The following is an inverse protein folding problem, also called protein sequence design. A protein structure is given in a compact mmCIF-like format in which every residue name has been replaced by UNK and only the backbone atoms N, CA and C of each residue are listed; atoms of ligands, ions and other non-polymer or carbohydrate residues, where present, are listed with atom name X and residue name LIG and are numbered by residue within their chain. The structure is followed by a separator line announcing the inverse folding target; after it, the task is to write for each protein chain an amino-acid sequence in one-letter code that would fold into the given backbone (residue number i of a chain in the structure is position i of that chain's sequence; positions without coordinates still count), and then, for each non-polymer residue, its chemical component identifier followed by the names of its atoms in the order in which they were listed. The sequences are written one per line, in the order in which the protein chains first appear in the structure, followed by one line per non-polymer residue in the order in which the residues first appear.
data_IF_351165199893
#
_entry.id   IF_351165199893
#
_cell.length_a   1.000
_cell.length_b   1.000
_cell.length_c   1.000
_cell.angle_alpha   90.00
_cell.angle_beta   90.00
_cell.angle_gamma   90.00
#
_symmetry.space_group_name_H-M   'P 1'
#
loop_
_entity.id
_entity.type
_entity.pdbx_description
1 polymer ?
#
# COMPACT_ATOMS: atom_id res chain seq x y z
N UNK A 1 -4.06 -11.83 -10.40
CA UNK A 1 -3.47 -13.19 -10.80
C UNK A 1 -4.66 -14.31 -11.39
N UNK A 2 -5.22 -14.34 -12.72
CA UNK A 2 -6.29 -15.23 -12.64
C UNK A 2 -5.85 -16.21 -13.48
N UNK A 3 -4.55 -16.57 -13.61
CA UNK A 3 -3.83 -17.83 -14.43
C UNK A 3 -4.14 -18.72 -14.05
N UNK A 4 -4.50 -19.56 -14.76
CA UNK A 4 -5.20 -20.89 -14.35
C UNK A 4 -6.83 -21.27 -13.56
N UNK A 5 -7.17 -20.16 -13.73
CA UNK A 5 -8.72 -19.94 -13.06
C UNK A 5 -9.67 -19.61 -13.94
N UNK A 6 -9.28 -19.78 -14.90
CA UNK A 6 -10.04 -19.32 -16.20
C UNK A 6 -10.77 -20.36 -17.19
N UNK A 7 -11.62 -21.02 -17.74
CA UNK A 7 -12.01 -21.57 -18.71
C UNK A 7 -12.88 -21.15 -19.89
N UNK A 8 -12.32 -20.83 -20.81
CA UNK A 8 -13.52 -19.64 -22.07
C UNK A 8 -13.67 -18.76 -21.49
N UNK A 9 -12.89 -17.81 -20.59
CA UNK A 9 -13.41 -16.61 -19.82
C UNK A 9 -14.21 -16.66 -19.07
N UNK A 10 -14.55 -17.95 -18.60
CA UNK A 10 -15.41 -18.70 -17.12
C UNK A 10 -14.46 -18.63 -16.22
N UNK A 11 -14.46 -17.66 -14.98
CA UNK A 11 -13.77 -17.94 -13.87
C UNK A 11 -15.00 -18.71 -12.87
N UNK A 12 -14.32 -20.26 -12.72
CA UNK A 12 -15.25 -20.98 -12.03
C UNK A 12 -15.03 -21.33 -10.75
N UNK A 13 -13.52 -20.61 -9.92
CA UNK A 13 -13.31 -20.48 -9.34
C UNK A 13 -12.29 -18.65 -8.18
N UNK A 14 -13.10 -18.07 -7.69
CA UNK A 14 -13.21 -16.68 -7.57
C UNK A 14 -11.85 -16.99 -6.37
N UNK A 15 -10.72 -16.54 -6.88
CA UNK A 15 -9.46 -16.13 -5.79
C UNK A 15 -9.53 -15.34 -4.83
N UNK A 16 -10.36 -14.97 -3.23
CA UNK A 16 -10.34 -14.83 -2.51
C UNK A 16 -8.98 -14.35 -1.46
N UNK A 17 -8.17 -14.74 -1.69
CA UNK A 17 -6.86 -14.69 -1.56
C UNK A 17 -5.57 -14.64 -2.78
N UNK A 18 -4.73 -14.69 -2.59
CA UNK A 18 -2.97 -14.62 -3.51
C UNK A 18 -3.11 -16.27 -3.99
N UNK A 19 -3.85 -17.05 -3.68
CA UNK A 19 -3.64 -18.62 -4.30
C UNK A 19 -5.36 -19.07 -5.04
N UNK A 20 -5.40 -19.94 -5.35
CA UNK A 20 -6.64 -20.61 -5.58
C UNK A 20 -7.90 -21.10 -4.87
N UNK A 21 -8.99 -20.97 -5.43
CA UNK A 21 -9.81 -21.04 -4.28
C UNK A 21 -10.26 -19.74 -3.55
N UNK A 22 -11.02 -20.27 -2.49
CA UNK A 22 -11.72 -19.52 -1.34
C UNK A 22 -11.38 -19.61 -0.09
N UNK A 23 -10.46 -21.13 0.05
CA UNK A 23 -10.19 -21.43 1.21
C UNK A 23 -8.62 -20.94 1.79
N UNK A 24 -8.45 -20.76 3.01
CA UNK A 24 -7.28 -20.77 3.96
C UNK A 24 -6.34 -21.83 3.84
N UNK A 25 -7.04 -23.04 3.40
CA UNK A 25 -6.04 -24.58 3.55
C UNK A 25 -5.56 -25.04 2.26
N UNK A 26 -4.66 -25.60 2.09
CA UNK A 26 -4.36 -26.07 0.65
C UNK A 26 -5.33 -27.47 0.61
N UNK A 27 -5.95 -27.42 -0.76
CA UNK A 27 -5.96 -28.24 -1.33
C UNK A 27 -5.82 -29.33 -2.02
N UNK A 28 -4.19 -29.76 -2.06
CA UNK A 28 -3.89 -30.73 -2.91
C UNK A 28 -3.43 -31.51 -2.05
N UNK A 29 -3.75 -32.96 -2.85
CA UNK A 29 -3.37 -34.15 -1.99
C UNK A 29 -2.57 -34.25 -1.13
N UNK A 30 -1.36 -33.54 -1.61
CA UNK A 30 -0.05 -33.99 -0.55
C UNK A 30 0.11 -32.85 0.69
N UNK A 31 -0.89 -31.80 0.37
CA UNK A 31 -0.86 -31.22 1.84
C UNK A 31 -2.01 -30.42 2.31
N UNK A 32 -2.51 -31.63 2.21
CA UNK A 32 -4.42 -31.16 2.05
C UNK A 32 -4.59 -30.32 3.84
N UNK A 33 -5.08 -29.95 3.64
CA UNK A 33 -5.44 -28.86 5.28
C UNK A 33 -4.78 -28.23 5.99
N UNK A 34 -3.41 -28.24 5.09
CA UNK A 34 -2.29 -27.21 5.37
C UNK A 34 -2.61 -25.70 5.61
N UNK A 35 -2.30 -25.08 6.40
CA UNK A 35 -2.21 -23.74 6.26
C UNK A 35 -1.17 -22.97 5.30
N UNK A 36 -2.28 -21.78 4.33
CA UNK A 36 -1.22 -21.62 3.60
C UNK A 36 -0.87 -19.65 3.79
N UNK A 37 -1.00 -19.68 4.82
CA UNK A 37 -0.31 -18.52 5.42
C UNK A 37 -0.28 -18.02 6.73
N UNK A 38 0.29 -17.36 7.43
CA UNK A 38 0.72 -16.78 8.71
C UNK A 38 -0.45 -16.19 9.07
N UNK A 39 -1.43 -16.07 9.98
CA UNK A 39 -1.98 -15.31 10.49
C UNK A 39 -2.96 -15.95 11.69
N UNK A 40 -4.35 -15.45 12.30
CA UNK A 40 -4.64 -15.85 13.21
C UNK A 40 -5.85 -16.30 12.91
N UNK A 41 -5.99 -17.70 13.52
CA UNK A 41 -7.10 -18.58 13.03
C UNK A 41 -8.71 -18.60 14.12
N UNK A 42 -8.25 -18.53 15.08
CA UNK A 42 -9.35 -18.52 16.10
C UNK A 42 -9.05 -17.45 17.14
N UNK A 43 -9.89 -17.32 18.25
CA UNK A 43 -9.38 -16.13 19.58
C UNK A 43 -8.47 -17.20 20.16
N UNK A 44 -7.24 -16.96 20.40
CA UNK A 44 -6.07 -17.85 21.07
C UNK A 44 -5.42 -19.01 20.32
N UNK A 45 -6.30 -18.95 19.16
CA UNK A 45 -5.68 -20.09 18.25
C UNK A 45 -4.68 -18.99 16.94
N UNK A 46 -2.84 -18.82 17.71
CA UNK A 46 -2.15 -18.08 16.46
C UNK A 46 -1.43 -19.32 15.85
N UNK A 47 -1.46 -20.46 16.00
CA UNK A 47 -0.74 -21.63 15.11
C UNK A 47 -0.87 -23.15 15.34
N UNK A 48 -2.55 -23.42 15.51
CA UNK A 48 -3.30 -24.41 15.92
C UNK A 48 -3.02 -25.15 17.20
N UNK A 49 -3.48 -26.48 17.35
CA UNK A 49 -3.66 -26.58 18.68
C UNK A 49 -2.23 -27.80 19.23
N UNK A 50 -1.74 -27.58 19.99
CA UNK A 50 -0.43 -27.94 20.59
C UNK A 50 -0.25 -29.45 20.59
N UNK A 51 0.69 -29.98 19.57
CA UNK A 51 1.60 -31.21 18.81
C UNK A 51 1.00 -31.29 17.25
N UNK A 52 0.70 -30.38 16.88
CA UNK A 52 -0.09 -30.05 15.56
C UNK A 52 0.01 -28.84 14.99
N UNK A 53 1.04 -28.13 14.87
CA UNK A 53 1.49 -26.45 14.48
C UNK A 53 0.91 -26.89 12.93
N UNK A 54 -0.15 -26.51 12.84
CA UNK A 54 -0.29 -26.97 10.97
C UNK A 54 0.00 -24.91 10.44
N UNK A 55 0.90 -24.49 10.76
CA UNK A 55 1.28 -23.17 10.35
C UNK A 55 2.26 -22.60 10.75
N UNK A 56 3.15 -23.40 11.52
CA UNK A 56 4.40 -23.41 12.38
C UNK A 56 4.75 -21.88 12.56
N UNK A 57 4.04 -20.88 12.73
CA UNK A 57 4.40 -20.20 13.13
C UNK A 57 3.73 -19.05 14.45
N UNK A 58 4.08 -18.59 15.26
CA UNK A 58 3.08 -17.62 16.49
C UNK A 58 3.31 -16.34 16.01
N UNK A 59 4.25 -16.14 15.52
CA UNK A 59 4.90 -15.01 15.09
C UNK A 59 5.23 -14.67 13.58
N UNK A 60 6.07 -14.05 13.40
CA UNK A 60 6.79 -13.89 11.93
C UNK A 60 7.47 -15.07 11.61
N UNK A 61 7.45 -15.58 10.23
CA UNK A 61 8.05 -16.72 10.03
C UNK A 61 9.19 -16.15 8.38
N UNK A 62 9.88 -17.41 7.93
CA UNK A 62 10.60 -17.24 6.96
C UNK A 62 10.02 -16.41 5.75
N UNK A 63 10.39 -15.64 4.90
CA UNK A 63 9.97 -14.65 4.15
C UNK A 63 9.86 -15.51 2.90
N UNK A 64 10.50 -16.87 3.05
CA UNK A 64 9.69 -17.89 1.48
C UNK A 64 9.02 -19.33 1.98
N UNK A 65 8.46 -18.83 3.39
CA UNK A 65 7.56 -19.93 3.88
C UNK A 65 6.09 -19.88 3.10
N UNK A 66 5.49 -21.11 3.66
CA UNK A 66 4.35 -21.40 2.27
C UNK A 66 4.31 -21.56 0.72
N UNK A 67 3.39 -21.84 0.23
CA UNK A 67 3.23 -21.73 -1.28
C UNK A 67 3.32 -20.29 -1.90
N UNK A 68 4.17 -20.17 -2.85
CA UNK A 68 3.85 -18.71 -3.75
C UNK A 68 3.21 -18.78 -4.65
N UNK A 69 2.46 -17.67 -4.99
CA UNK A 69 1.11 -17.38 -6.09
C UNK A 69 1.54 -17.71 -7.44
N UNK A 70 0.47 -17.48 -8.25
CA UNK A 70 1.08 -17.51 -9.53
C UNK A 70 2.47 -16.58 -10.05
N UNK A 71 2.44 -15.54 -9.33
CA UNK A 71 3.74 -14.82 -9.75
C UNK A 71 5.32 -15.40 -9.24
N UNK A 72 5.13 -16.39 -8.54
CA UNK A 72 6.39 -16.49 -7.38
C UNK A 72 6.25 -15.89 -6.20
N UNK A 73 5.57 -14.83 -5.95
CA UNK A 73 5.27 -14.40 -4.70
C UNK A 73 4.74 -14.96 -3.38
N UNK A 74 5.94 -15.00 -2.73
CA UNK A 74 5.41 -15.13 -1.44
C UNK A 74 5.03 -14.33 -0.43
N UNK A 75 4.23 -15.06 1.04
CA UNK A 75 3.79 -14.42 1.68
C UNK A 75 2.93 -13.00 1.35
N UNK A 76 2.04 -13.35 0.61
CA UNK A 76 1.10 -12.32 -0.01
C UNK A 76 0.24 -11.76 0.80
N UNK A 77 -0.04 -12.51 1.54
CA UNK A 77 -1.16 -12.97 2.27
C UNK A 77 -0.57 -13.47 3.87
N UNK A 78 -0.96 -12.65 5.10
CA UNK A 78 0.08 -13.03 6.52
C UNK A 78 1.20 -12.52 6.48
N UNK A 79 2.06 -13.49 7.42
CA UNK A 79 3.10 -12.58 8.04
C UNK A 79 3.24 -11.07 8.09
N UNK A 80 3.54 -10.67 7.60
CA UNK A 80 3.58 -9.25 8.14
C UNK A 80 2.21 -8.39 7.04
N UNK A 81 1.94 -7.22 7.57
CA UNK A 81 1.01 -6.11 6.53
C UNK A 81 2.65 -5.16 5.77
N UNK A 82 2.26 -5.10 4.65
CA UNK A 82 2.98 -4.33 3.57
C UNK A 82 2.63 -2.97 3.65
N UNK A 83 3.35 -2.24 3.76
CA UNK A 83 3.63 -0.54 3.38
C UNK A 83 3.32 -0.42 1.86
N UNK A 84 2.01 0.58 1.62
CA UNK A 84 2.18 0.62 -0.35
C UNK A 84 2.12 2.21 -0.17
N UNK A 85 2.72 2.79 -1.19
CA UNK A 85 2.92 4.04 -1.50
C UNK A 85 1.61 5.10 -1.73
N UNK A 86 0.77 4.20 -2.02
CA UNK A 86 -0.68 5.10 -2.34
C UNK A 86 -0.77 5.71 -0.49
N UNK A 87 -1.13 7.11 -0.42
CA UNK A 87 -2.40 8.13 0.14
C UNK A 87 -3.49 7.31 0.10
N UNK A 88 -3.60 7.26 1.33
CA UNK A 88 -5.03 6.63 2.03
C UNK A 88 -6.10 8.17 1.83
N UNK A 89 -7.15 7.33 1.14
CA UNK A 89 -8.71 8.08 1.29
C UNK A 89 -9.52 7.05 1.07
N UNK A 90 -10.57 7.48 1.82
CA UNK A 90 -12.03 5.93 2.24
C UNK A 90 -13.05 5.76 0.41
N UNK A 91 -12.93 7.15 -0.04
CA UNK A 91 -13.66 7.01 -1.22
C UNK A 91 -12.71 6.71 -2.38
N UNK A 92 -11.60 6.50 -2.88
CA UNK A 92 -10.64 6.31 -3.81
C UNK A 92 -10.80 5.72 -5.05
N UNK A 93 -11.65 4.56 -4.36
CA UNK A 93 -11.93 3.53 -5.52
C UNK A 93 -13.62 4.08 -6.15
N UNK A 94 -13.69 5.13 -5.88
CA UNK A 94 -14.96 6.13 -7.03
C UNK A 94 -14.56 7.17 -7.83
N UNK A 95 -13.49 7.39 -7.83
CA UNK A 95 -12.62 8.69 -8.21
C UNK A 95 -11.34 8.66 -8.72
N UNK A 96 -10.94 7.16 -8.60
CA UNK A 96 -9.62 7.03 -9.52
C UNK A 96 -9.84 6.17 -10.64
N UNK A 97 -9.37 5.90 -11.75
CA UNK A 97 -9.00 5.53 -12.81
C UNK A 97 -9.52 3.86 -12.56
N UNK A 98 -10.03 3.04 -13.12
CA UNK A 98 -10.57 1.69 -13.74
C UNK A 98 -8.94 0.98 -13.70
N UNK A 99 -8.00 1.64 -14.60
CA UNK A 99 -7.22 0.67 -14.66
C UNK A 99 -5.68 1.04 -13.98
N UNK A 100 -5.22 0.37 -12.94
CA UNK A 100 -3.83 0.46 -11.83
C UNK A 100 -3.77 2.28 -11.42
N UNK A 101 -5.09 2.38 -10.95
CA UNK A 101 -4.90 3.86 -10.64
C UNK A 101 -3.78 4.03 -9.11
N UNK A 102 -3.07 5.26 -9.26
CA UNK A 102 -2.72 5.46 -8.45
C UNK A 102 -2.55 6.97 -7.79
N UNK A 103 -2.46 6.91 -6.00
CA UNK A 103 -2.58 8.25 -5.69
C UNK A 103 -1.30 8.51 -4.65
N UNK A 104 -0.93 9.41 -5.21
CA UNK A 104 0.40 9.58 -4.39
C UNK A 104 1.40 10.50 -5.18
N UNK A 105 1.01 11.02 -6.58
CA UNK A 105 1.80 11.72 -6.93
C UNK A 105 2.46 13.39 -6.47
N UNK A 106 3.82 12.71 -6.38
CA UNK A 106 4.71 14.03 -6.04
C UNK A 106 5.94 13.93 -7.11
N UNK A 107 5.54 15.05 -7.98
CA UNK A 107 6.63 15.37 -8.78
C UNK A 107 7.79 16.41 -8.09
N UNK A 108 9.26 15.55 -8.13
CA UNK A 108 10.62 16.23 -7.45
C UNK A 108 11.52 16.15 -8.37
N UNK A 109 12.46 16.99 -8.37
CA UNK A 109 13.52 16.82 -9.51
C UNK A 109 14.84 16.83 -8.26
N UNK A 110 15.92 16.14 -9.24
CA UNK A 110 17.21 15.77 -8.49
C UNK A 110 17.75 17.54 -7.87
N UNK A 111 17.60 17.54 -6.50
CA UNK A 111 18.99 18.59 -6.19
C UNK A 111 20.69 18.88 -6.90
N UNK A 112 20.76 19.50 -7.69
CA UNK A 112 21.99 19.62 -8.16
C UNK A 112 22.74 20.43 -7.72
N UNK A 113 24.13 20.15 -7.75
CA UNK A 113 25.50 21.51 -7.03
C UNK A 113 25.34 22.12 -7.85
N UNK A 114 26.72 23.12 -7.99
CA UNK A 114 26.89 24.06 -9.14
C UNK A 114 27.78 23.81 -10.19
N UNK A 115 28.01 21.85 -10.16
CA UNK A 115 28.57 21.79 -10.81
C UNK A 115 27.47 20.42 -11.87
N UNK A 116 26.38 20.79 -11.49
CA UNK A 116 25.53 19.99 -11.84
C UNK A 116 25.53 18.55 -11.43
N UNK A 117 26.14 17.90 -10.76
CA UNK A 117 26.22 17.07 -9.76
C UNK A 117 25.05 16.36 -8.75
N UNK A 118 24.08 15.30 -8.88
CA UNK A 118 23.80 14.93 -7.87
C UNK A 118 24.04 15.11 -6.32
N UNK A 119 23.09 15.71 -5.16
CA UNK A 119 24.02 15.60 -4.11
C UNK A 119 23.11 15.07 -3.23
N UNK A 120 23.82 14.49 -2.32
CA UNK A 120 23.55 13.23 -1.48
C UNK A 120 23.05 14.12 0.15
N UNK A 121 22.39 13.66 0.52
CA UNK A 121 22.07 14.16 2.04
C UNK A 121 23.25 13.53 3.42
N UNK A 122 23.01 14.09 4.18
CA UNK A 122 23.64 13.76 5.25
C UNK A 122 23.46 12.02 5.83
N UNK A 123 22.11 11.59 5.12
CA UNK A 123 21.55 9.80 5.51
C UNK A 123 21.74 9.22 4.27
N UNK A 124 22.07 9.85 3.50
CA UNK A 124 22.73 8.66 2.06
C UNK A 124 21.91 8.79 1.22
N UNK A 125 20.26 9.81 1.24
CA UNK A 125 19.80 9.92 -0.22
C UNK A 125 19.89 10.94 -1.04
N UNK A 126 19.08 10.68 -1.97
CA UNK A 126 19.35 11.86 -3.25
C UNK A 126 18.50 12.62 -2.84
N UNK A 127 19.35 13.84 -2.71
CA UNK A 127 18.51 15.21 -2.10
C UNK A 127 17.36 15.69 -3.34
N UNK A 128 16.02 15.63 -3.20
CA UNK A 128 15.13 15.87 -4.12
C UNK A 128 14.26 17.41 -3.63
N UNK A 129 13.76 18.27 -4.67
CA UNK A 129 13.12 19.59 -4.16
C UNK A 129 11.93 19.35 -5.43
N UNK A 130 10.84 20.19 -4.42
CA UNK A 130 10.42 20.19 -5.63
C UNK A 130 9.88 20.68 -6.78
N UNK A 131 9.65 20.31 -8.19
CA UNK A 131 9.00 21.24 -9.17
C UNK A 131 8.35 22.94 -8.98
N UNK A 132 8.92 23.34 -9.96
CA UNK A 132 8.57 24.99 -9.88
C UNK A 132 7.41 24.88 -10.96
N UNK A 133 6.62 25.79 -11.37
CA UNK A 133 5.79 25.93 -12.46
C UNK A 133 6.63 26.14 -14.05
N UNK A 134 7.74 26.74 -13.63
CA UNK A 134 8.93 27.01 -14.64
C UNK A 134 9.42 25.37 -15.20
N UNK A 135 9.80 24.42 -14.48
CA UNK A 135 10.47 23.10 -14.75
C UNK A 135 9.07 22.74 -15.06
N UNK A 136 7.97 22.76 -15.20
CA UNK A 136 6.09 22.28 -15.84
C UNK A 136 5.78 22.56 -16.83
N UNK A 137 6.67 23.77 -17.55
CA UNK A 137 6.12 24.60 -18.86
C UNK A 137 6.07 23.36 -19.92
N UNK A 138 5.54 23.48 -20.81
CA UNK A 138 5.13 22.32 -22.09
C UNK A 138 4.86 21.04 -21.89
N UNK A 139 4.94 20.61 -20.52
CA UNK A 139 4.30 19.47 -19.86
C UNK A 139 2.70 19.62 -20.07
N UNK A 140 2.42 18.28 -20.57
CA UNK A 140 1.06 18.29 -20.50
C UNK A 140 0.40 17.27 -19.09
N UNK A 141 1.00 16.43 -18.32
CA UNK A 141 0.41 15.92 -17.11
C UNK A 141 0.25 16.67 -15.81
N UNK A 142 1.40 17.59 -15.72
CA UNK A 142 1.42 18.04 -14.46
C UNK A 142 2.05 19.63 -14.28
N UNK A 143 1.56 20.15 -13.63
CA UNK A 143 1.51 21.85 -13.41
C UNK A 143 2.35 22.35 -12.09
N UNK A 144 1.74 21.52 -11.02
CA UNK A 144 2.62 21.83 -9.70
C UNK A 144 3.70 20.46 -8.97
N UNK A 145 3.79 20.49 -8.20
CA UNK A 145 4.74 19.12 -7.30
C UNK A 145 3.48 18.38 -6.44
N UNK A 146 2.77 18.69 -5.96
CA UNK A 146 2.10 18.23 -5.21
C UNK A 146 0.76 18.02 -5.72
N UNK A 147 0.55 16.61 -6.19
CA UNK A 147 -1.24 16.57 -6.84
C UNK A 147 -1.60 15.41 -5.66
N UNK A 148 -1.18 14.79 -4.25
CA UNK A 148 -1.21 13.86 -3.60
C UNK A 148 -3.20 14.12 -3.04
N UNK A 149 -3.05 15.05 -2.67
CA UNK A 149 -4.43 15.53 -2.02
C UNK A 149 -5.68 16.29 -3.31
N UNK A 150 -5.23 15.84 -4.38
CA UNK A 150 -6.20 16.73 -6.18
C UNK A 150 -7.50 16.09 -5.59
N UNK A 151 -8.91 17.22 -5.34
CA UNK A 151 -10.02 16.87 -5.70
C UNK A 151 -10.26 16.22 -4.13
N UNK A 152 -9.49 16.05 -3.40
CA UNK A 152 -9.99 15.18 -2.01
C UNK A 152 -8.78 15.72 -0.81
N UNK A 153 -8.61 17.36 -0.44
CA UNK A 153 -8.12 17.44 0.32
C UNK A 153 -7.03 18.45 -0.17
N UNK A 154 -7.26 19.11 -1.07
CA UNK A 154 -6.68 20.67 -2.00
C UNK A 154 -7.53 21.71 -1.78
N UNK A 155 -6.97 23.10 -1.67
CA UNK A 155 -7.67 23.71 -1.73
C UNK A 155 -9.05 24.23 -1.88
N UNK A 156 -9.17 23.70 -2.70
CA UNK A 156 -10.97 23.57 -3.92
C UNK A 156 -12.01 22.82 -3.49
N UNK A 157 -11.43 21.64 -2.75
CA UNK A 157 -12.45 20.59 -2.24
C UNK A 157 -12.44 20.65 -0.64
N UNK A 158 -11.61 21.57 0.54
CA UNK A 158 -12.06 21.87 1.54
C UNK A 158 -13.25 22.73 1.61
N UNK A 159 -14.39 22.43 2.68
CA UNK A 159 -15.18 23.50 2.86
C UNK A 159 -15.00 23.94 4.40
N UNK A 160 -14.68 25.06 4.83
CA UNK A 160 -14.84 25.53 6.22
C UNK A 160 -15.89 26.10 6.44
N UNK A 161 -16.78 25.51 7.82
CA UNK A 161 -18.33 26.92 7.73
C UNK A 161 -19.06 26.67 6.62
N UNK A 162 -19.39 25.96 5.65
CA UNK A 162 -20.05 26.01 4.40
C UNK A 162 -19.63 26.94 3.50
N UNK A 163 -18.54 27.53 3.83
CA UNK A 163 -17.75 27.95 2.50
C UNK A 163 -16.42 27.28 2.01
N UNK A 164 -16.00 27.45 0.96
CA UNK A 164 -14.66 26.62 0.16
C UNK A 164 -13.96 28.03 1.18
N UNK A 165 -12.49 26.96 1.37
CA UNK A 165 -11.42 27.55 1.71
C UNK A 165 -10.54 28.53 1.34
N UNK A 166 -10.31 29.39 1.86
CA UNK A 166 -9.20 30.59 1.12
C UNK A 166 -8.02 30.16 1.20
N UNK A 167 -6.81 30.27 0.77
CA UNK A 167 -5.71 30.54 1.14
C UNK A 167 -5.39 30.90 2.17
N UNK A 168 -6.10 31.73 2.99
CA UNK A 168 -5.40 32.24 4.40
C UNK A 168 -6.13 31.05 5.48
N UNK A 169 -6.90 30.48 5.06
CA UNK A 169 -7.34 29.24 6.08
C UNK A 169 -7.21 28.08 5.80
N UNK A 170 -6.43 27.25 4.38
CA UNK A 170 -5.65 26.20 4.28
C UNK A 170 -4.90 25.41 4.46
N UNK A 171 -5.00 24.73 5.42
CA UNK A 171 -4.00 24.49 6.75
C UNK A 171 -3.43 22.72 6.02
N UNK A 172 -3.87 22.74 4.97
CA UNK A 172 -3.54 21.24 4.39
C UNK A 172 -5.16 20.43 4.30
N UNK A 173 -4.57 19.10 4.03
CA UNK A 173 -5.78 18.22 3.78
C UNK A 173 -6.17 17.97 4.97
N UNK A 174 -5.61 18.01 6.05
CA UNK A 174 -5.71 17.69 7.38
C UNK A 174 -7.50 19.13 7.95
N UNK A 175 -7.43 19.49 7.14
CA UNK A 175 -8.60 20.12 7.51
C UNK A 175 -10.34 20.05 6.74
N UNK A 176 -10.22 19.35 5.92
CA UNK A 176 -11.23 18.06 5.03
C UNK A 176 -11.94 17.77 6.49
N UNK A 177 -11.11 17.48 7.40
CA UNK A 177 -11.63 16.34 8.49
C UNK A 177 -11.66 17.41 10.13
N UNK A 178 -12.40 16.65 10.76
CA UNK A 178 -12.44 17.99 11.97
C UNK A 178 -11.31 17.25 12.80
N UNK A 179 -9.82 18.17 12.97
CA UNK A 179 -8.65 17.71 13.43
C UNK A 179 -8.58 19.46 13.51
N UNK A 180 -8.60 19.82 14.86
CA UNK A 180 -8.39 20.89 15.67
C UNK A 180 -7.52 20.12 16.97
N UNK A 181 -6.89 21.01 17.53
CA UNK A 181 -6.01 20.89 18.53
C UNK A 181 -6.90 20.24 19.85
N UNK A 182 -8.36 20.60 19.79
CA UNK A 182 -8.95 19.53 21.01
C UNK A 182 -9.72 18.72 20.49
N UNK A 183 -10.10 18.03 18.74
CA UNK A 183 -10.68 17.49 18.65
C UNK A 183 -10.00 16.93 17.37
N UNK A 184 -9.40 15.13 17.36
CA UNK A 184 -8.91 14.92 16.09
C UNK A 184 -9.80 14.00 16.01
N UNK A 185 -10.25 13.64 14.67
CA UNK A 185 -11.59 12.52 14.50
C UNK A 185 -10.96 11.83 13.68
N UNK A 186 -10.02 12.26 12.85
CA UNK A 186 -9.65 11.73 11.86
C UNK A 186 -7.80 11.28 11.13
N UNK A 187 -7.53 10.45 11.14
CA UNK A 187 -5.66 10.30 10.79
C UNK A 187 -5.93 10.83 9.26
N UNK A 188 -6.87 11.18 8.81
CA UNK A 188 -6.77 10.80 6.94
C UNK A 188 -5.95 12.30 6.83
N UNK A 189 -5.31 12.66 5.77
CA UNK A 189 -4.57 13.47 5.18
C UNK A 189 -3.32 12.79 4.22
N UNK A 190 -2.47 13.99 3.55
CA UNK A 190 -1.58 13.32 2.81
C UNK A 190 -0.24 12.85 3.15
N UNK A 191 -0.16 12.50 4.86
CA UNK A 191 0.83 11.66 5.32
C UNK A 191 0.10 10.13 5.80
N UNK A 192 -0.78 10.10 5.46
CA UNK A 192 -1.06 8.69 5.78
C UNK A 192 -1.54 7.21 4.20
N UNK A 193 -0.36 6.56 4.70
CA UNK A 193 -0.35 5.46 3.97
C UNK A 193 -1.32 4.39 3.89
N UNK A 194 -1.28 3.58 2.67
CA UNK A 194 -2.24 2.23 2.45
C UNK A 194 -0.85 1.13 3.13
N UNK A 195 -1.46 -0.07 4.08
CA UNK A 195 -0.75 -0.98 3.87
C UNK A 195 -2.14 -2.00 3.58
N UNK A 196 -1.17 -3.30 3.71
CA UNK A 196 -1.92 -4.50 2.67
C UNK A 196 -1.44 -5.64 3.27
N UNK A 197 -2.31 -7.18 2.91
CA UNK A 197 -1.45 -8.79 2.96
C UNK A 197 -1.86 -8.88 4.33
N UNK A 198 -2.30 -8.32 5.64
CA UNK A 198 -2.50 -9.19 6.65
C UNK A 198 -1.04 -9.47 7.21
N UNK A 199 -1.32 -9.95 8.78
CA UNK A 199 0.10 -10.16 9.52
C UNK A 199 -0.65 -11.58 10.17
N UNK A 200 0.59 -11.84 11.19
CA UNK A 200 0.29 -12.94 12.49
C UNK A 200 -1.10 -12.26 13.11
N UNK A 201 -0.92 -11.71 13.52
CA UNK A 201 -1.53 -10.65 13.98
C UNK A 201 -3.03 -10.41 13.69
N UNK A 202 -3.44 -11.01 12.68
CA UNK A 202 -4.60 -10.70 11.49
C UNK A 202 -5.55 -11.77 11.26
N UNK A 203 -6.61 -11.54 11.66
CA UNK A 203 -8.05 -12.52 10.86
C UNK A 203 -7.48 -12.44 9.14
N UNK A 204 -8.34 -13.86 8.82
CA UNK A 204 -8.12 -14.27 7.55
C UNK A 204 -8.73 -13.20 6.59
N UNK A 205 -10.07 -12.36 6.84
CA UNK A 205 -10.62 -11.30 6.07
C UNK A 205 -9.16 -10.42 6.00
N UNK A 206 -8.10 -10.16 6.56
CA UNK A 206 -7.33 -9.34 6.22
C UNK A 206 -6.66 -9.58 5.09
N UNK A 207 -6.43 -10.90 4.76
CA UNK A 207 -5.22 -11.49 3.90
C UNK A 207 -6.17 -11.38 2.77
N UNK A 208 -7.22 -10.84 2.11
CA UNK A 208 -7.73 -10.60 1.02
C UNK A 208 -6.80 -9.41 0.29
N UNK A 209 -6.49 -9.22 -0.79
CA UNK A 209 -5.24 -8.69 -1.35
C UNK A 209 -6.56 -7.15 -2.23
N UNK A 210 -7.39 -7.19 -1.74
CA UNK A 210 -8.77 -6.26 -1.96
C UNK A 210 -9.03 -5.20 -0.41
N UNK A 211 -7.99 -6.04 0.23
CA UNK A 211 -8.73 -5.08 1.93
C UNK A 211 -7.28 -4.62 1.67
N UNK A 212 -7.85 -3.14 2.11
CA UNK A 212 -6.75 -2.30 2.75
C UNK A 212 -7.01 -1.74 4.34
N UNK A 213 -5.74 -1.19 5.10
CA UNK A 213 -5.77 -0.13 6.12
C UNK A 213 -4.96 0.23 5.89
N UNK A 214 -4.65 2.11 7.00
CA UNK A 214 -4.19 2.78 6.76
C UNK A 214 -3.18 3.37 8.16
N UNK A 215 -2.40 3.84 8.18
CA UNK A 215 -1.53 4.34 9.32
C UNK A 215 -0.51 5.65 8.57
N UNK A 216 -0.27 6.50 9.75
CA UNK A 216 0.18 8.15 9.13
C UNK A 216 2.29 7.08 8.97
N UNK A 217 2.38 7.67 7.72
CA UNK A 217 3.85 7.07 7.20
C UNK A 217 5.09 6.97 8.45
N UNK A 218 4.85 7.85 9.25
CA UNK A 218 5.99 7.59 10.20
C UNK A 218 5.51 6.92 11.10
N UNK A 219 4.73 6.09 11.58
CA UNK A 219 4.77 5.18 12.39
C UNK A 219 5.05 4.15 11.92
N UNK A 220 5.45 3.19 13.24
CA UNK A 220 6.06 1.39 12.91
C UNK A 220 4.96 0.57 13.64
N UNK A 221 4.82 -0.49 13.17
CA UNK A 221 4.58 -1.89 13.69
C UNK A 221 5.47 -3.05 13.88
N UNK A 222 5.09 -4.09 14.73
CA UNK A 222 6.00 -5.30 14.80
C UNK A 222 5.37 -6.19 13.70
N UNK A 223 4.25 -6.25 13.24
CA UNK A 223 3.56 -6.61 12.23
C UNK A 223 3.32 -5.98 10.95
N UNK A 224 4.32 -5.36 10.72
CA UNK A 224 4.31 -4.27 9.50
C UNK A 224 5.48 -3.74 8.67
N UNK A 225 5.79 -4.54 7.74
CA UNK A 225 6.75 -4.44 6.78
C UNK A 225 6.54 -3.98 5.72
N UNK A 226 7.25 -4.11 4.26
CA UNK A 226 7.27 -3.61 3.03
C UNK A 226 7.77 -4.41 2.13
N UNK A 227 8.08 -4.59 0.88
CA UNK A 227 8.21 -5.06 -0.53
C UNK A 227 8.62 -3.75 -1.41
N UNK A 228 9.63 -4.13 -1.84
CA UNK A 228 10.17 -3.09 -3.10
C UNK A 228 9.94 -3.56 -4.14
N UNK A 229 9.47 -2.51 -5.22
CA UNK A 229 9.34 -2.56 -6.77
C UNK A 229 9.94 -2.07 -7.44
N UNK A 230 10.06 -2.29 -8.88
CA UNK A 230 10.95 -1.61 -9.84
C UNK A 230 10.45 -1.54 -10.72
N UNK A 231 10.47 -0.47 -11.53
CA UNK A 231 10.05 -0.65 -13.03
C UNK A 231 11.11 -1.19 -14.18
N UNK A 232 12.26 -1.08 -13.95
CA UNK A 232 13.48 -1.67 -14.87
C UNK A 232 14.40 -2.69 -14.24
N UNK A 233 14.17 -3.50 -14.82
CA UNK A 233 15.90 -4.29 -14.09
C UNK A 233 16.63 -4.63 -15.46
N UNK A 234 17.93 -4.25 -14.87
CA UNK A 234 19.06 -4.43 -15.80
C UNK A 234 19.96 -2.99 -15.93
N UNK A 235 21.44 -3.32 -16.58
CA UNK A 235 22.19 -1.66 -16.74
C UNK A 235 21.69 -0.75 -17.73
N UNK A 236 21.53 0.45 -16.88
CA UNK A 236 21.52 2.17 -17.81
C UNK A 236 21.63 1.85 -18.94
N UNK A 237 22.91 1.20 -19.50
CA UNK A 237 23.15 0.72 -21.15
C UNK A 237 22.38 -0.98 -21.08
N UNK A 238 21.32 -0.94 -21.89
CA UNK A 238 21.08 -2.27 -22.30
C UNK A 238 22.28 -3.10 -22.87
N UNK A 239 22.19 -4.64 -22.54
CA UNK A 239 23.17 -5.23 -23.46
C UNK A 239 23.13 -4.86 -24.85
#
# INVERSE_FOLDING_TARGET
GLIGNTIDELVWERKTFPWNGHNVRNDNPRNMGEMMANFVRGRGDMMGVAGSLNDAGSITVPVKSYWPNDYGLYCMAGNVNEWVQDVYRPLSHMDVSDFRPFRGNQFDKLYLDANGNPVIDSLGHLRRVPIDEADAEGRFNYRKSDYRNYRDGDIESVFEDGERADAARYEGSGSMYLNNENERVSLINDQVRVYKGGSWKDRAYWLSPGERRYLVETESRDDLGFRCAMSRMGTPTGL
#
